data_IF_582589968819
#
_entry.id   IF_582589968819
#
_cell.length_a   1.000
_cell.length_b   1.000
_cell.length_c   1.000
_cell.angle_alpha   90.00
_cell.angle_beta   90.00
_cell.angle_gamma   90.00
#
_symmetry.space_group_name_H-M   'P 1'
#
loop_
_entity.id
_entity.type
_entity.pdbx_description
1 polymer ?
#
# COMPACT_ATOMS: atom_id res chain seq x y z
N UNK A 1 -26.34 -3.00 -3.44
CA UNK A 1 -25.38 -2.40 -3.01
C UNK A 1 -25.51 -1.02 -2.09
N UNK A 2 -24.83 -1.68 -0.75
CA UNK A 2 -25.15 -1.11 0.43
C UNK A 2 -24.03 -0.02 0.61
N UNK A 3 -24.15 0.77 0.53
CA UNK A 3 -23.24 2.07 0.63
C UNK A 3 -22.86 2.20 2.09
N UNK A 4 -21.28 2.31 2.10
CA UNK A 4 -20.71 2.02 3.27
C UNK A 4 -20.18 3.79 3.87
N UNK A 5 -20.86 4.29 4.69
CA UNK A 5 -21.03 5.61 5.20
C UNK A 5 -20.02 5.67 6.29
N UNK A 6 -18.70 5.22 6.37
CA UNK A 6 -17.84 5.35 6.88
C UNK A 6 -17.46 6.90 7.36
N UNK A 7 -16.71 6.95 8.53
CA UNK A 7 -15.95 8.40 8.66
C UNK A 7 -15.05 8.46 7.66
N UNK A 8 -13.68 9.38 7.45
CA UNK A 8 -13.09 8.97 6.44
C UNK A 8 -11.68 8.78 7.35
N UNK A 9 -11.27 7.83 7.01
CA UNK A 9 -9.86 6.80 7.88
C UNK A 9 -8.72 7.19 7.58
N UNK A 10 -8.01 8.89 8.03
CA UNK A 10 -6.72 9.24 7.71
C UNK A 10 -5.84 8.33 8.42
N UNK A 11 -4.98 7.71 7.54
CA UNK A 11 -3.69 7.47 8.17
C UNK A 11 -2.58 7.58 7.20
N UNK A 12 -1.78 7.87 8.14
CA UNK A 12 -0.42 8.06 7.99
C UNK A 12 0.78 7.42 7.00
N UNK A 13 0.28 6.07 7.07
CA UNK A 13 0.90 5.59 6.37
C UNK A 13 -0.21 4.35 5.53
N UNK A 14 0.03 4.30 4.09
CA UNK A 14 -0.87 4.11 3.36
C UNK A 14 -0.53 3.26 1.94
N UNK A 15 -1.05 1.96 1.64
CA UNK A 15 -0.83 1.60 0.20
C UNK A 15 -1.73 1.24 -0.80
N UNK A 16 -1.65 2.23 -1.82
CA UNK A 16 -3.15 1.58 -2.84
C UNK A 16 -2.58 0.63 -3.70
N UNK A 17 -3.33 -0.55 -3.43
CA UNK A 17 -3.43 -1.25 -4.65
C UNK A 17 -4.12 -1.04 -5.85
N UNK A 18 -3.49 -1.67 -7.20
CA UNK A 18 -4.52 -1.97 -8.14
C UNK A 18 -4.20 -3.79 -8.46
N UNK A 19 -4.93 -4.71 -8.64
CA UNK A 19 -5.21 -6.02 -8.61
C UNK A 19 -6.03 -6.38 -9.80
N UNK A 20 -4.80 -6.42 -11.16
CA UNK A 20 -4.94 -7.22 -12.25
C UNK A 20 -4.67 -8.60 -12.62
N UNK A 21 -4.97 -9.43 -13.45
CA UNK A 21 -5.32 -10.98 -13.61
C UNK A 21 -3.79 -11.84 -12.69
N UNK A 22 -2.83 -11.00 -13.44
CA UNK A 22 -1.49 -11.70 -13.19
C UNK A 22 -0.82 -11.14 -12.09
N UNK A 23 -1.31 -9.81 -11.73
CA UNK A 23 0.01 -8.51 -11.33
C UNK A 23 -0.47 -8.12 -10.43
N UNK A 24 -0.22 -7.14 -9.48
CA UNK A 24 -0.80 -6.65 -8.51
C UNK A 24 0.57 -5.20 -8.59
N UNK A 25 0.10 -3.87 -8.76
CA UNK A 25 0.66 -2.71 -8.21
C UNK A 25 0.21 -2.21 -7.23
N UNK A 26 1.43 -2.20 -6.44
CA UNK A 26 1.29 -1.58 -4.93
C UNK A 26 1.89 -0.29 -4.99
N UNK A 27 1.39 0.86 -4.20
CA UNK A 27 1.54 2.17 -4.40
C UNK A 27 1.95 2.10 -2.93
N UNK A 28 3.23 2.91 -1.94
CA UNK A 28 3.50 3.40 -0.82
C UNK A 28 3.03 5.05 -1.02
N UNK A 29 2.40 5.23 0.55
CA UNK A 29 2.41 7.03 0.56
C UNK A 29 2.88 6.91 2.13
N UNK A 30 4.40 7.24 2.29
CA UNK A 30 4.38 7.01 3.66
C UNK A 30 5.15 8.37 4.10
N UNK A 31 5.19 8.74 5.90
CA UNK A 31 6.09 10.06 5.73
C UNK A 31 7.37 9.60 5.42
N UNK A 32 8.10 10.96 4.79
CA UNK A 32 9.96 11.01 4.36
C UNK A 32 10.63 10.89 5.60
N UNK A 33 11.49 10.13 5.55
CA UNK A 33 12.67 10.00 6.54
C UNK A 33 13.44 10.85 6.35
N UNK A 34 13.59 11.56 5.22
CA UNK A 34 14.82 12.70 4.67
C UNK A 34 13.69 13.71 5.23
N UNK A 35 12.85 14.62 5.27
CA UNK A 35 12.36 15.92 5.01
C UNK A 35 10.91 15.80 5.85
N UNK A 36 10.47 16.17 7.61
CA UNK A 36 9.19 15.59 7.90
C UNK A 36 7.80 16.46 7.54
N UNK A 37 8.17 17.19 6.50
CA UNK A 37 7.28 18.21 5.88
C UNK A 37 6.60 17.15 4.76
N UNK A 38 6.74 16.32 3.90
CA UNK A 38 7.05 15.70 2.84
C UNK A 38 6.72 14.30 3.09
N UNK A 39 6.25 13.46 2.25
CA UNK A 39 6.05 12.06 2.08
C UNK A 39 6.30 11.68 1.38
N UNK A 40 7.15 10.18 1.36
CA UNK A 40 7.84 9.47 0.20
C UNK A 40 6.56 7.94 -0.23
N UNK A 41 7.07 7.96 -1.39
CA UNK A 41 6.33 7.25 -2.39
C UNK A 41 7.28 5.95 -3.34
N UNK A 42 6.62 4.83 -2.95
CA UNK A 42 7.35 3.30 -3.40
C UNK A 42 6.65 3.01 -4.84
N UNK A 43 6.61 2.70 -5.50
CA UNK A 43 5.42 1.56 -6.52
C UNK A 43 6.25 0.30 -6.90
N UNK A 44 5.72 -0.54 -6.32
CA UNK A 44 6.63 -1.61 -6.88
C UNK A 44 5.08 -2.92 -7.30
N UNK A 45 5.75 -3.57 -8.43
CA UNK A 45 5.11 -4.99 -8.35
C UNK A 45 4.98 -6.11 -8.61
N UNK A 46 4.17 -6.56 -8.06
CA UNK A 46 3.98 -8.42 -7.45
C UNK A 46 2.83 -9.06 -8.48
N UNK A 47 3.39 -10.18 -8.42
CA UNK A 47 2.42 -11.15 -8.56
C UNK A 47 1.26 -11.21 -8.02
N UNK A 48 -0.03 -12.20 -8.64
CA UNK A 48 -1.08 -12.38 -7.62
C UNK A 48 -1.00 -14.06 -7.18
N UNK A 49 -0.22 -14.47 -7.17
CA UNK A 49 0.22 -15.66 -6.95
C UNK A 49 0.18 -15.81 -5.26
N UNK A 50 -0.18 -16.79 -4.17
CA UNK A 50 -0.06 -16.66 -2.93
C UNK A 50 1.31 -15.77 -2.48
N UNK A 51 2.28 -16.73 -3.30
CA UNK A 51 3.85 -16.59 -2.67
C UNK A 51 3.77 -15.08 -3.28
N UNK A 52 3.73 -14.10 -4.03
CA UNK A 52 3.74 -12.54 -4.44
C UNK A 52 2.77 -12.18 -3.64
N UNK A 53 1.48 -12.14 -2.75
CA UNK A 53 0.75 -11.48 -2.32
C UNK A 53 1.29 -11.85 -0.87
N UNK A 54 1.98 -12.65 -0.48
CA UNK A 54 2.87 -13.10 1.40
C UNK A 54 4.13 -11.98 0.88
N UNK A 55 5.24 -11.79 -0.38
CA UNK A 55 5.95 -10.96 -0.53
C UNK A 55 5.38 -9.57 -0.65
N UNK A 56 4.38 -9.14 -0.86
CA UNK A 56 4.03 -7.74 -1.03
C UNK A 56 3.46 -7.51 0.39
N UNK A 57 2.89 -8.50 1.23
CA UNK A 57 2.82 -8.33 2.60
C UNK A 57 3.81 -8.14 3.57
N UNK A 58 5.16 -8.51 3.07
CA UNK A 58 6.30 -8.61 3.75
C UNK A 58 6.80 -7.40 3.34
N UNK A 59 6.94 -6.68 2.45
CA UNK A 59 7.00 -5.39 1.72
C UNK A 59 6.70 -3.87 2.38
N UNK A 60 4.85 -4.63 2.49
CA UNK A 60 4.35 -3.09 3.74
C UNK A 60 4.57 -3.49 4.54
N UNK A 61 5.31 -4.39 5.60
CA UNK A 61 5.71 -3.99 6.76
C UNK A 61 7.00 -3.30 6.73
N UNK A 62 8.16 -3.91 6.13
CA UNK A 62 9.01 -2.60 6.28
C UNK A 62 8.86 -1.51 6.13
N UNK A 63 7.96 -0.96 5.36
CA UNK A 63 7.12 0.18 5.10
C UNK A 63 6.08 1.04 6.43
N UNK A 64 5.99 -0.27 7.27
CA UNK A 64 5.09 -0.61 8.56
C UNK A 64 3.93 0.30 8.04
N UNK A 65 3.31 -0.06 6.73
CA UNK A 65 1.49 0.54 6.08
C UNK A 65 1.18 -0.75 6.97
N UNK A 66 0.13 -0.83 8.14
CA UNK A 66 -0.98 -1.55 8.58
C UNK A 66 -1.61 -2.82 7.42
#
# INVERSE_FOLDING_TARGET
MEEVTGEPLYRDRVCGIDIGKAQTAATIRVPSDRDPSRRAAETRMFGTTKREVLALADWLRCWQVP
#
